data_IF_495908635029
#
_entry.id   IF_495908635029
#
_cell.length_a   1.000
_cell.length_b   1.000
_cell.length_c   1.000
_cell.angle_alpha   90.00
_cell.angle_beta   90.00
_cell.angle_gamma   90.00
#
_symmetry.space_group_name_H-M   'P 1'
#
loop_
_entity.id
_entity.type
_entity.pdbx_description
1 polymer ?
#
# COMPACT_ATOMS: atom_id res chain seq x y z
N UNK A 1 -27.47 13.17 69.89
CA UNK A 1 -27.41 13.49 68.19
C UNK A 1 -25.99 14.11 67.99
N UNK A 2 -25.11 13.71 68.81
CA UNK A 2 -23.91 14.57 68.14
C UNK A 2 -23.11 12.94 67.40
N UNK A 3 -22.85 12.18 67.99
CA UNK A 3 -22.45 10.86 67.28
C UNK A 3 -22.91 10.52 66.02
N UNK A 4 -24.40 10.52 65.61
CA UNK A 4 -24.59 10.43 64.62
C UNK A 4 -24.04 11.17 63.09
N UNK A 5 -23.81 11.92 63.79
CA UNK A 5 -23.65 13.37 62.70
C UNK A 5 -22.00 13.18 62.51
N UNK A 6 -20.89 12.67 63.61
CA UNK A 6 -19.81 12.27 62.89
C UNK A 6 -19.67 10.73 62.08
N UNK A 7 -20.79 9.78 62.92
CA UNK A 7 -20.65 8.52 62.34
C UNK A 7 -21.05 8.93 60.53
N UNK A 8 -22.10 9.95 60.19
CA UNK A 8 -22.82 9.93 58.67
C UNK A 8 -21.39 10.99 58.38
N UNK A 9 -20.68 11.89 58.66
CA UNK A 9 -19.74 12.35 58.02
C UNK A 9 -18.29 11.58 58.00
N UNK A 10 -18.21 10.89 58.77
CA UNK A 10 -17.48 9.65 58.14
C UNK A 10 -18.01 8.70 56.95
N UNK A 11 -18.52 8.68 57.29
CA UNK A 11 -19.44 7.30 56.04
C UNK A 11 -19.50 8.11 54.89
N UNK A 12 -19.43 9.51 54.83
CA UNK A 12 -19.82 10.11 53.18
C UNK A 12 -18.09 10.44 52.76
N UNK A 13 -16.81 10.61 54.52
CA UNK A 13 -15.93 10.70 53.50
C UNK A 13 -15.08 9.51 52.93
N UNK A 14 -15.43 8.15 53.51
CA UNK A 14 -15.13 6.94 53.43
C UNK A 14 -16.02 6.69 51.64
N UNK A 15 -17.29 6.79 51.77
CA UNK A 15 -17.76 7.04 49.99
C UNK A 15 -17.33 7.37 48.94
N UNK A 16 -16.41 9.08 49.33
CA UNK A 16 -16.21 9.78 48.12
C UNK A 16 -14.60 9.42 48.26
N UNK A 17 -13.79 8.66 48.75
CA UNK A 17 -12.68 8.13 48.37
C UNK A 17 -12.86 6.76 47.64
N UNK A 18 -13.72 6.18 48.18
CA UNK A 18 -14.38 4.69 47.47
C UNK A 18 -14.14 5.34 45.90
N UNK A 19 -15.19 6.32 45.40
CA UNK A 19 -15.44 6.77 44.25
C UNK A 19 -14.32 7.52 43.57
N UNK A 20 -13.01 7.67 44.03
CA UNK A 20 -11.75 7.70 43.43
C UNK A 20 -11.04 6.53 43.62
N UNK A 21 -11.49 5.37 43.14
CA UNK A 21 -11.12 4.21 42.32
C UNK A 21 -10.88 4.40 40.68
N UNK A 22 -10.61 5.46 39.81
CA UNK A 22 -10.65 4.87 38.77
C UNK A 22 -9.84 3.74 38.08
N UNK A 23 -10.81 2.49 37.87
CA UNK A 23 -10.63 1.14 37.33
C UNK A 23 -10.66 1.73 35.66
N UNK A 24 -9.72 2.68 35.29
CA UNK A 24 -9.83 2.46 33.74
C UNK A 24 -8.24 2.04 33.52
N UNK A 25 -9.00 0.50 33.11
CA UNK A 25 -8.11 -0.48 32.26
C UNK A 25 -8.00 -0.06 30.74
N UNK A 26 -6.69 0.47 31.02
CA UNK A 26 -6.37 1.59 29.32
C UNK A 26 -4.74 0.43 28.79
N UNK A 27 -4.79 -0.92 29.13
CA UNK A 27 -4.05 -1.76 28.64
C UNK A 27 -3.94 -1.96 27.12
N UNK A 28 -5.16 -1.52 26.75
CA UNK A 28 -5.47 -2.03 25.13
C UNK A 28 -4.59 -0.68 24.52
N UNK A 29 -4.81 0.47 25.10
CA UNK A 29 -4.06 1.32 24.24
C UNK A 29 -2.66 1.19 24.84
N UNK A 30 -2.36 0.28 25.21
CA UNK A 30 -0.40 0.25 24.97
C UNK A 30 -0.07 -0.96 24.20
N UNK A 31 -1.08 -1.39 23.74
CA UNK A 31 -0.44 -2.45 22.94
C UNK A 31 -0.65 -2.00 20.95
N UNK A 32 -0.70 -0.72 20.98
CA UNK A 32 -1.55 0.50 19.70
C UNK A 32 0.12 0.29 19.54
N UNK A 33 0.82 -0.13 18.27
CA UNK A 33 1.82 0.21 17.79
C UNK A 33 1.95 1.92 17.36
N UNK A 34 3.04 2.56 16.65
CA UNK A 34 3.76 3.55 15.68
C UNK A 34 2.95 3.07 14.26
N UNK A 35 2.53 4.35 13.66
CA UNK A 35 1.91 4.02 12.50
C UNK A 35 2.62 3.16 11.22
N UNK A 36 2.17 2.68 10.70
CA UNK A 36 2.88 1.95 9.39
C UNK A 36 2.49 2.62 7.98
N UNK A 37 3.09 2.26 6.76
CA UNK A 37 3.22 2.75 5.48
C UNK A 37 2.87 4.16 5.46
N UNK A 38 3.60 4.71 5.76
CA UNK A 38 3.37 6.21 5.92
C UNK A 38 3.98 6.65 4.74
N UNK A 39 3.21 7.60 3.76
CA UNK A 39 3.53 8.31 2.87
C UNK A 39 2.50 9.15 2.69
N UNK A 40 2.68 9.89 1.20
CA UNK A 40 1.66 11.31 0.74
C UNK A 40 1.55 10.97 -0.44
N UNK A 41 0.08 11.64 -0.53
CA UNK A 41 -0.12 11.45 -2.40
C UNK A 41 -0.38 12.99 -2.16
N UNK A 42 0.61 13.49 -3.46
CA UNK A 42 1.26 14.66 -3.35
C UNK A 42 0.81 14.99 -5.17
N UNK A 43 -0.66 16.23 -5.46
CA UNK A 43 -0.70 16.55 -6.70
C UNK A 43 -0.87 18.26 -6.61
N UNK A 44 -0.45 18.94 -7.95
CA UNK A 44 0.05 20.38 -8.27
C UNK A 44 -0.90 20.51 -9.19
N UNK A 45 -1.50 22.04 -9.03
CA UNK A 45 -2.63 22.93 -9.84
C UNK A 45 -1.72 23.17 -10.98
N UNK A 46 -2.19 22.27 -12.34
CA UNK A 46 -1.51 22.80 -13.61
C UNK A 46 -2.07 24.19 -14.07
N UNK A 47 -1.45 25.69 -13.44
CA UNK A 47 -2.24 26.39 -13.40
C UNK A 47 -1.25 27.63 -13.17
N UNK A 48 -0.04 27.39 -13.22
CA UNK A 48 1.28 28.24 -12.96
C UNK A 48 1.42 29.07 -11.43
N UNK A 49 0.57 28.21 -10.12
CA UNK A 49 0.14 28.95 -9.42
C UNK A 49 1.19 28.41 -7.91
N UNK A 50 1.92 26.94 -8.55
CA UNK A 50 2.69 26.24 -7.57
C UNK A 50 2.02 25.69 -6.22
N UNK A 51 0.47 25.70 -6.51
CA UNK A 51 -0.50 25.45 -5.51
C UNK A 51 -0.26 23.77 -5.72
N UNK A 52 0.30 23.29 -4.20
CA UNK A 52 0.00 21.38 -4.37
C UNK A 52 -0.50 20.99 -3.16
N UNK A 53 -1.35 19.98 -3.45
CA UNK A 53 -2.27 19.46 -2.26
C UNK A 53 -1.27 18.37 -1.95
N UNK A 54 -1.05 18.20 -0.29
CA UNK A 54 -0.55 17.05 -0.25
C UNK A 54 -1.20 16.48 1.16
N UNK A 55 -1.93 14.73 0.82
CA UNK A 55 -2.83 14.44 1.19
C UNK A 55 -1.95 12.68 1.88
N UNK A 56 -1.66 12.90 3.11
CA UNK A 56 -0.95 11.89 3.99
C UNK A 56 -1.62 11.00 4.28
N UNK A 57 -1.18 9.71 4.26
CA UNK A 57 -1.88 8.52 4.35
C UNK A 57 -0.82 7.56 5.24
N UNK A 58 -1.47 6.71 6.05
CA UNK A 58 -0.78 5.72 7.32
C UNK A 58 -1.79 5.00 7.53
N UNK A 59 -0.93 3.60 7.77
CA UNK A 59 -1.99 2.72 8.62
C UNK A 59 -1.70 2.88 9.74
N UNK A 60 -3.03 2.99 10.87
CA UNK A 60 -3.12 3.13 12.23
C UNK A 60 -2.50 4.48 12.85
N UNK A 61 -2.68 5.56 12.05
CA UNK A 61 -2.82 6.77 12.19
C UNK A 61 -4.01 7.43 12.37
N UNK A 62 -4.35 8.63 12.99
CA UNK A 62 -5.33 9.14 13.83
C UNK A 62 -5.43 10.22 13.40
N UNK A 63 -4.38 11.05 13.29
CA UNK A 63 -3.98 12.51 13.07
C UNK A 63 -2.56 12.53 11.87
N UNK A 64 -2.01 13.71 10.90
CA UNK A 64 -1.04 14.29 10.79
C UNK A 64 -0.31 15.17 10.66
N UNK A 65 0.83 15.67 11.55
CA UNK A 65 1.41 17.03 10.75
C UNK A 65 2.25 17.03 9.61
N UNK A 66 2.32 17.92 8.64
CA UNK A 66 3.05 18.60 7.94
C UNK A 66 4.32 19.27 8.00
N UNK A 67 5.17 19.23 7.72
CA UNK A 67 6.22 20.41 8.04
C UNK A 67 6.61 20.50 5.98
N UNK A 68 6.09 21.62 5.37
CA UNK A 68 6.70 21.67 3.85
C UNK A 68 7.92 21.71 3.01
N UNK A 69 8.82 21.62 4.50
CA UNK A 69 10.37 21.89 3.97
C UNK A 69 10.84 22.95 3.07
N UNK A 70 10.07 23.93 2.94
CA UNK A 70 10.38 25.23 2.25
C UNK A 70 10.49 26.75 3.27
N UNK A 71 10.42 25.76 4.90
CA UNK A 71 10.76 27.06 5.47
C UNK A 71 9.40 27.79 6.43
N UNK A 72 8.61 27.40 5.90
CA UNK A 72 6.62 28.15 5.93
C UNK A 72 6.92 27.18 7.34
N UNK A 73 5.47 28.14 7.83
CA UNK A 73 4.80 27.35 9.56
C UNK A 73 4.30 25.57 9.07
N UNK A 74 4.64 24.83 9.42
CA UNK A 74 3.67 23.34 9.76
C UNK A 74 2.37 23.07 10.46
N UNK A 75 1.65 22.53 9.31
CA UNK A 75 0.35 22.00 9.68
C UNK A 75 -0.13 21.23 10.79
N UNK A 76 -0.49 21.20 11.79
CA UNK A 76 -0.66 19.83 12.53
C UNK A 76 -2.39 19.44 12.60
N UNK A 77 -2.42 18.30 13.45
CA UNK A 77 -3.79 17.56 13.64
C UNK A 77 -4.37 17.27 12.42
N UNK A 78 -3.74 16.76 11.23
CA UNK A 78 -4.71 16.82 10.05
C UNK A 78 -5.49 15.22 10.10
N UNK A 79 -6.70 15.21 10.08
CA UNK A 79 -7.51 14.24 9.80
C UNK A 79 -7.05 13.10 9.28
N UNK A 80 -7.28 12.09 9.36
CA UNK A 80 -7.33 11.07 7.86
C UNK A 80 -8.39 11.51 6.56
N UNK A 81 -8.19 11.15 5.61
CA UNK A 81 -8.76 11.09 4.14
C UNK A 81 -8.75 12.77 4.06
N UNK A 82 -8.20 13.73 4.66
CA UNK A 82 -7.98 15.08 4.63
C UNK A 82 -6.97 15.60 3.93
N UNK A 83 -6.75 16.43 2.67
CA UNK A 83 -5.52 16.69 2.14
C UNK A 83 -5.03 18.14 2.84
N UNK A 84 -3.70 18.70 2.79
CA UNK A 84 -3.58 20.61 2.90
C UNK A 84 -3.30 21.08 1.57
N UNK A 85 -3.48 22.22 1.11
CA UNK A 85 -2.43 22.95 0.64
C UNK A 85 -1.79 23.83 0.62
N UNK A 86 -0.54 24.20 0.19
CA UNK A 86 0.12 24.90 0.37
C UNK A 86 0.70 25.37 -1.49
N UNK A 87 1.16 26.45 -1.27
CA UNK A 87 1.97 27.31 -2.58
C UNK A 87 3.51 27.41 -2.19
N UNK A 88 4.33 26.59 -3.53
CA UNK A 88 5.08 26.22 -3.41
C UNK A 88 5.84 27.76 -4.21
N UNK A 89 7.15 28.18 -4.52
CA UNK A 89 7.66 28.75 -5.55
C UNK A 89 8.42 27.11 -6.12
N UNK A 90 8.86 27.65 -7.73
CA UNK A 90 9.71 26.33 -8.19
C UNK A 90 10.86 25.83 -7.30
N UNK A 91 10.78 24.80 -7.34
CA UNK A 91 11.77 23.94 -6.74
C UNK A 91 11.61 22.49 -6.29
N UNK A 92 12.57 22.32 -5.58
CA UNK A 92 12.51 20.93 -5.34
C UNK A 92 12.31 21.09 -3.32
N UNK A 93 11.44 20.50 -2.68
CA UNK A 93 11.25 20.43 -1.38
C UNK A 93 10.97 18.87 -0.68
N UNK A 94 12.00 18.85 0.54
CA UNK A 94 11.73 17.73 1.62
C UNK A 94 10.67 18.00 2.44
N UNK A 95 9.20 17.08 2.12
CA UNK A 95 8.11 17.56 2.94
C UNK A 95 8.55 16.50 4.08
N UNK A 96 7.82 17.15 5.23
CA UNK A 96 8.18 15.69 6.82
C UNK A 96 6.75 15.38 7.03
N UNK A 97 6.05 14.18 6.82
CA UNK A 97 4.96 14.08 7.36
C UNK A 97 5.45 13.11 8.73
N UNK A 98 4.67 13.52 9.61
CA UNK A 98 4.51 12.81 11.29
C UNK A 98 2.85 12.19 11.16
N UNK A 99 3.45 10.93 11.17
CA UNK A 99 1.48 9.94 11.48
C UNK A 99 1.60 9.83 12.48
N UNK A 100 0.59 10.30 13.48
CA UNK A 100 0.22 10.05 14.90
C UNK A 100 -0.58 8.89 15.24
N UNK A 101 -0.54 8.19 16.00
CA UNK A 101 -1.36 7.26 16.51
C UNK A 101 -2.37 7.47 17.15
N UNK A 102 -3.41 6.79 18.20
CA UNK A 102 -3.87 7.03 18.92
C UNK A 102 -3.40 7.22 20.42
N UNK A 103 -2.39 6.23 20.87
CA UNK A 103 -1.58 6.36 21.95
C UNK A 103 -0.15 7.70 21.43
N UNK A 104 0.03 8.30 20.73
CA UNK A 104 0.80 9.52 20.33
C UNK A 104 1.74 9.17 19.83
N UNK A 105 2.17 7.50 20.01
CA UNK A 105 3.17 6.64 19.38
C UNK A 105 3.67 7.67 17.54
N UNK A 106 4.60 7.61 17.27
CA UNK A 106 4.76 8.73 15.79
C UNK A 106 5.98 7.96 14.86
N UNK A 107 5.24 7.88 13.62
CA UNK A 107 6.46 7.88 12.36
C UNK A 107 6.56 8.75 11.88
N UNK A 108 7.67 8.89 11.55
CA UNK A 108 8.02 10.09 10.35
C UNK A 108 8.77 9.85 8.77
N UNK A 109 8.42 10.39 7.94
CA UNK A 109 8.95 9.97 6.81
C UNK A 109 8.68 11.37 6.02
N UNK A 110 10.18 11.39 4.91
CA UNK A 110 10.03 12.20 4.34
C UNK A 110 9.46 12.27 2.65
N UNK A 111 8.99 13.19 2.60
CA UNK A 111 8.19 13.17 0.57
C UNK A 111 8.81 14.01 -0.07
N UNK A 112 9.07 13.81 -0.73
CA UNK A 112 9.95 14.91 -2.18
C UNK A 112 8.82 15.41 -2.71
N UNK A 113 8.61 16.77 -2.87
CA UNK A 113 8.00 17.70 -3.58
C UNK A 113 8.68 18.34 -4.54
N UNK A 114 8.10 18.16 -5.86
CA UNK A 114 8.67 19.11 -7.01
C UNK A 114 7.67 20.15 -7.30
N UNK A 115 8.32 21.23 -7.55
CA UNK A 115 7.70 22.18 -8.37
C UNK A 115 8.00 22.86 -9.78
N UNK A 116 7.55 22.60 -10.65
CA UNK A 116 8.21 22.89 -11.91
C UNK A 116 7.01 23.43 -12.92
N UNK A 117 7.34 24.91 -13.39
CA UNK A 117 6.34 25.61 -13.91
C UNK A 117 6.14 25.43 -15.38
N UNK A 118 7.59 24.58 -15.81
CA UNK A 118 8.07 23.73 -17.12
C UNK A 118 6.75 22.23 -17.43
N UNK A 119 6.70 22.29 -18.73
CA UNK A 119 6.16 21.39 -19.06
C UNK A 119 6.65 20.04 -19.42
N UNK A 120 6.26 19.01 -18.64
CA UNK A 120 7.33 17.22 -18.35
C UNK A 120 7.93 17.27 -20.06
N UNK A 121 8.49 16.68 -20.19
CA UNK A 121 9.54 16.31 -21.45
C UNK A 121 9.86 14.98 -20.82
N UNK A 122 10.79 14.22 -22.42
CA UNK A 122 11.00 13.14 -22.48
C UNK A 122 10.80 12.05 -21.46
N UNK A 123 8.86 12.06 -21.51
CA UNK A 123 8.21 10.53 -20.41
C UNK A 123 8.83 9.53 -21.11
N UNK A 124 9.56 8.74 -20.14
CA UNK A 124 9.70 7.03 -20.46
C UNK A 124 9.07 6.08 -19.30
N UNK A 125 8.31 5.17 -19.79
CA UNK A 125 7.44 4.51 -18.98
C UNK A 125 8.26 3.18 -19.13
N UNK A 126 7.82 2.37 -17.91
CA UNK A 126 8.00 1.12 -17.29
C UNK A 126 7.44 0.01 -17.12
N UNK A 127 6.81 -0.76 -18.01
CA UNK A 127 5.41 -1.46 -17.58
C UNK A 127 5.87 -3.12 -17.55
N UNK A 128 6.05 -4.01 -16.48
CA UNK A 128 5.72 -5.07 -16.36
C UNK A 128 5.05 -6.18 -15.84
N UNK A 129 4.65 -7.39 -16.35
CA UNK A 129 4.07 -8.33 -15.80
C UNK A 129 4.92 -8.39 -13.96
N UNK A 130 3.69 -8.92 -13.05
CA UNK A 130 4.74 -9.43 -11.76
C UNK A 130 5.24 -10.64 -11.68
N UNK A 131 6.15 -10.99 -11.67
CA UNK A 131 6.90 -12.39 -11.73
C UNK A 131 6.05 -13.45 -10.57
N UNK A 132 5.58 -13.19 -9.49
CA UNK A 132 4.95 -13.81 -8.42
C UNK A 132 3.18 -14.14 -8.43
N UNK A 133 2.72 -12.80 -8.61
CA UNK A 133 1.44 -12.77 -8.52
C UNK A 133 0.88 -12.32 -10.07
N UNK A 134 -0.49 -13.05 -10.24
CA UNK A 134 -1.42 -13.51 -11.19
C UNK A 134 -1.47 -12.21 -11.45
N UNK A 135 -1.84 -11.72 -13.28
CA UNK A 135 -2.46 -10.48 -13.48
C UNK A 135 -1.90 -9.59 -13.07
N UNK A 136 -1.18 -9.58 -12.28
CA UNK A 136 -0.62 -7.83 -11.60
C UNK A 136 0.32 -7.18 -12.37
N UNK A 137 0.27 -5.48 -12.98
CA UNK A 137 1.11 -5.28 -13.53
C UNK A 137 2.10 -4.05 -12.50
N UNK A 138 3.24 -4.12 -12.56
CA UNK A 138 3.97 -2.87 -12.29
C UNK A 138 4.58 -2.01 -13.26
N UNK A 139 4.25 -0.88 -12.75
CA UNK A 139 4.65 0.43 -13.41
C UNK A 139 5.12 1.72 -13.08
N UNK A 140 6.06 1.87 -13.54
CA UNK A 140 7.14 3.29 -13.58
C UNK A 140 7.12 4.31 -14.19
N UNK A 141 7.30 5.25 -13.79
CA UNK A 141 7.50 6.67 -15.08
C UNK A 141 8.56 7.37 -14.81
N UNK A 142 9.63 8.16 -15.90
CA UNK A 142 10.07 8.75 -15.55
C UNK A 142 10.01 9.81 -16.69
N UNK A 143 10.30 11.39 -16.22
CA UNK A 143 9.99 12.56 -17.21
C UNK A 143 10.72 13.53 -16.97
N UNK A 144 11.29 14.65 -17.83
CA UNK A 144 11.95 15.76 -16.95
C UNK A 144 11.11 16.96 -16.35
N UNK A 145 11.06 17.53 -15.87
CA UNK A 145 10.36 18.80 -15.12
C UNK A 145 8.63 18.11 -14.88
N UNK A 146 8.31 16.77 -14.41
CA UNK A 146 7.36 15.99 -14.04
C UNK A 146 6.89 16.45 -12.92
N UNK A 147 6.30 16.39 -11.79
CA UNK A 147 5.82 16.94 -10.36
C UNK A 147 4.98 15.06 -10.13
N UNK A 148 4.29 14.58 -11.18
CA UNK A 148 3.33 13.69 -10.65
C UNK A 148 3.20 12.85 -11.97
N UNK A 149 2.73 11.58 -12.04
CA UNK A 149 2.89 10.94 -13.09
C UNK A 149 0.41 10.47 -12.69
N UNK A 150 -0.17 10.59 -13.78
CA UNK A 150 -1.57 9.55 -13.53
C UNK A 150 -1.64 8.16 -14.55
N UNK A 151 -1.90 7.96 -14.01
CA UNK A 151 -1.98 6.28 -14.74
C UNK A 151 -3.37 5.74 -15.24
N UNK A 152 -4.35 5.89 -15.99
CA UNK A 152 -4.77 4.46 -16.23
C UNK A 152 -4.45 3.56 -16.85
N UNK A 153 -5.17 2.35 -16.24
CA UNK A 153 -4.88 0.87 -16.60
C UNK A 153 -5.34 0.17 -17.73
N UNK A 154 -6.59 0.86 -18.19
CA UNK A 154 -7.45 0.55 -19.62
C UNK A 154 -8.36 -0.61 -19.22
N UNK A 155 -8.85 -1.03 -17.86
CA UNK A 155 -9.73 -1.80 -17.92
C UNK A 155 -11.18 -1.41 -17.90
N UNK A 156 -11.79 -0.29 -17.96
CA UNK A 156 -12.93 0.42 -17.71
C UNK A 156 -12.60 1.25 -18.78
N UNK A 157 -13.24 2.16 -19.63
CA UNK A 157 -13.78 3.19 -20.46
C UNK A 157 -14.02 4.69 -19.61
N UNK A 158 -14.56 4.50 -18.16
CA UNK A 158 -14.79 5.64 -17.19
C UNK A 158 -14.08 5.23 -15.87
N UNK A 159 -13.12 4.75 -16.30
CA UNK A 159 -11.45 4.66 -15.18
C UNK A 159 -11.43 5.75 -14.81
N UNK A 160 -10.93 6.11 -13.17
CA UNK A 160 -10.28 7.29 -12.83
C UNK A 160 -9.03 7.04 -12.47
N UNK A 161 -7.69 7.83 -12.85
CA UNK A 161 -6.46 7.55 -12.61
C UNK A 161 -5.88 7.72 -11.86
N UNK A 162 -5.40 6.53 -11.41
CA UNK A 162 -4.12 6.21 -10.01
C UNK A 162 -2.94 7.45 -10.13
N UNK A 163 -3.10 7.83 -9.02
CA UNK A 163 -1.43 8.81 -8.96
C UNK A 163 -0.35 8.05 -8.65
N UNK A 164 0.77 8.32 -9.27
CA UNK A 164 2.01 7.87 -9.19
C UNK A 164 2.90 9.12 -8.41
N UNK A 165 3.64 8.74 -7.84
CA UNK A 165 4.71 9.75 -7.24
C UNK A 165 5.86 9.53 -7.90
N UNK A 166 7.35 10.33 -7.95
CA UNK A 166 8.13 10.73 -8.58
C UNK A 166 9.22 9.68 -8.02
N UNK A 167 9.64 8.41 -9.09
CA UNK A 167 10.60 7.78 -8.23
C UNK A 167 10.27 6.32 -7.29
N UNK A 168 9.04 6.17 -7.52
CA UNK A 168 7.99 5.46 -7.16
C UNK A 168 7.63 4.06 -8.12
N UNK A 169 6.93 3.40 -7.87
CA UNK A 169 6.02 2.17 -8.66
C UNK A 169 5.14 1.58 -8.11
N UNK A 170 4.05 1.63 -8.91
CA UNK A 170 2.50 1.50 -9.10
C UNK A 170 2.19 -0.07 -9.44
N UNK A 171 1.53 -0.74 -8.64
CA UNK A 171 0.99 -2.31 -8.90
C UNK A 171 -0.42 -1.83 -9.62
N UNK A 172 -1.01 -2.74 -10.20
CA UNK A 172 -2.41 -2.78 -10.52
C UNK A 172 -2.73 -4.09 -10.63
N UNK A 173 -4.11 -4.89 -10.17
CA UNK A 173 -4.01 -6.52 -10.05
C UNK A 173 -5.09 -6.43 -11.20
N UNK A 174 -5.78 -6.84 -12.54
CA UNK A 174 -6.28 -7.03 -13.56
C UNK A 174 -7.41 -7.84 -13.29
N UNK A 175 -8.89 -7.88 -13.13
CA UNK A 175 -9.56 -8.91 -13.29
C UNK A 175 -9.71 -10.25 -14.15
N UNK A 176 -9.14 -9.72 -15.59
CA UNK A 176 -9.18 -10.85 -16.02
C UNK A 176 -7.53 -10.97 -16.85
N UNK A 177 -6.58 -11.96 -17.55
CA UNK A 177 -5.63 -11.57 -18.42
C UNK A 177 -5.83 -11.01 -19.84
N UNK A 178 -5.50 -10.24 -20.50
CA UNK A 178 -5.64 -10.06 -21.96
C UNK A 178 -4.80 -8.58 -22.35
N UNK A 179 -5.09 -8.12 -23.29
CA UNK A 179 -4.30 -6.39 -23.96
C UNK A 179 -5.22 -5.69 -23.47
N UNK A 180 -4.43 -4.56 -22.97
CA UNK A 180 -4.90 -3.36 -22.24
C UNK A 180 -4.13 -2.23 -22.93
N UNK A 181 -4.86 -0.93 -23.27
CA UNK A 181 -4.36 0.24 -23.36
C UNK A 181 -3.88 0.87 -22.25
N UNK A 182 -2.72 0.87 -21.65
CA UNK A 182 -2.61 2.06 -20.47
C UNK A 182 -1.88 3.25 -21.12
N UNK A 183 -2.12 3.63 -20.07
CA UNK A 183 -2.20 5.67 -20.85
C UNK A 183 -1.51 6.31 -19.38
N UNK A 184 -0.52 6.87 -19.78
CA UNK A 184 0.34 7.94 -18.72
C UNK A 184 0.93 9.04 -18.81
N UNK A 185 -0.11 9.82 -18.44
CA UNK A 185 0.17 11.54 -18.64
C UNK A 185 0.90 11.80 -16.74
N UNK A 186 2.45 12.24 -17.63
CA UNK A 186 3.45 13.64 -17.09
C UNK A 186 2.53 14.24 -16.76
N UNK A 187 2.75 15.19 -15.52
CA UNK A 187 2.10 16.28 -15.38
C UNK A 187 3.70 16.92 -14.15
N UNK A 188 3.16 18.82 -14.09
CA UNK A 188 3.89 19.30 -13.56
C UNK A 188 2.63 20.69 -13.41
N UNK A 189 3.14 21.81 -12.67
CA UNK A 189 2.44 22.50 -12.62
C UNK A 189 1.86 23.99 -13.63
N UNK A 190 2.58 23.58 -14.84
CA UNK A 190 2.49 24.00 -16.37
C UNK A 190 0.96 23.15 -16.43
N UNK A 191 0.05 24.03 -17.41
CA UNK A 191 -0.62 23.65 -18.14
C UNK A 191 -0.33 22.90 -19.54
N UNK A 192 0.26 22.46 -19.98
CA UNK A 192 0.93 21.34 -20.83
C UNK A 192 1.20 20.32 -20.19
N UNK A 193 0.75 19.05 -20.48
CA UNK A 193 1.18 17.78 -20.38
C UNK A 193 1.86 17.21 -21.79
N UNK A 194 2.10 16.02 -21.10
CA UNK A 194 2.74 15.08 -21.55
C UNK A 194 2.44 13.48 -21.58
N UNK A 195 2.18 13.03 -22.55
CA UNK A 195 1.36 11.45 -22.30
C UNK A 195 2.12 10.47 -23.06
N UNK A 196 1.71 8.81 -22.99
CA UNK A 196 2.53 8.04 -23.13
C UNK A 196 1.26 7.25 -23.29
N UNK A 197 1.54 6.03 -24.49
CA UNK A 197 0.29 5.20 -24.31
C UNK A 197 0.43 3.70 -25.12
N UNK A 198 0.40 2.80 -24.66
CA UNK A 198 1.02 1.58 -25.50
C UNK A 198 -0.26 0.42 -24.89
N UNK A 199 -0.36 -0.43 -26.08
CA UNK A 199 -0.80 -2.05 -25.54
C UNK A 199 -0.14 -2.67 -25.28
N UNK A 200 -0.27 -3.03 -24.02
CA UNK A 200 0.37 -4.39 -22.91
C UNK A 200 -0.64 -5.46 -22.77
N UNK A 201 -0.01 -6.13 -23.03
CA UNK A 201 -0.58 -7.90 -22.65
C UNK A 201 0.02 -8.63 -21.07
N UNK A 202 -1.25 -8.21 -20.21
CA UNK A 202 -1.71 -8.60 -19.06
C UNK A 202 -1.39 -10.25 -18.80
N UNK A 203 -0.90 -11.28 -18.18
CA UNK A 203 -0.68 -12.59 -18.28
C UNK A 203 -1.16 -13.07 -17.22
N UNK A 204 -1.31 -13.85 -16.80
CA UNK A 204 -1.92 -14.75 -16.04
C UNK A 204 -0.62 -16.00 -15.51
N UNK A 205 -0.90 -16.29 -14.56
CA UNK A 205 0.24 -17.69 -13.99
C UNK A 205 -0.66 -18.37 -13.82
N UNK A 206 -0.34 -19.36 -15.01
CA UNK A 206 -1.08 -20.99 -14.89
C UNK A 206 -0.54 -22.15 -14.19
N UNK A 207 0.73 -21.97 -13.87
CA UNK A 207 1.84 -22.87 -13.23
C UNK A 207 2.06 -22.94 -12.17
N UNK A 208 2.22 -23.50 -10.90
CA UNK A 208 3.28 -23.31 -9.62
C UNK A 208 4.54 -22.55 -9.98
N UNK A 209 4.55 -21.55 -9.22
CA UNK A 209 5.71 -20.86 -8.82
C UNK A 209 7.47 -21.39 -8.16
N UNK A 210 6.57 -22.56 -7.66
CA UNK A 210 7.97 -23.02 -6.33
C UNK A 210 7.25 -24.82 -7.39
N UNK A 211 8.48 -25.58 -7.08
CA UNK A 211 8.81 -26.35 -7.85
C UNK A 211 7.90 -27.46 -6.32
N UNK A 212 7.66 -28.90 -6.19
CA UNK A 212 7.75 -29.89 -5.50
C UNK A 212 8.69 -29.92 -4.39
N UNK A 213 8.35 -30.22 -3.14
CA UNK A 213 9.65 -30.11 -2.10
C UNK A 213 9.75 -31.42 -2.24
N UNK A 214 11.51 -31.65 -2.21
CA UNK A 214 12.63 -32.85 -2.80
C UNK A 214 11.74 -33.98 -1.51
N UNK A 215 11.46 -35.31 -1.54
CA UNK A 215 10.87 -36.21 -0.60
C UNK A 215 12.16 -36.31 0.00
N UNK A 216 12.22 -36.62 1.71
CA UNK A 216 13.04 -36.88 2.21
C UNK A 216 12.84 -38.40 2.62
N UNK A 217 12.16 -39.74 2.44
CA UNK A 217 12.34 -40.69 2.49
C UNK A 217 13.25 -41.48 1.60
N UNK A 218 13.43 -42.69 2.81
CA UNK A 218 13.89 -43.61 1.55
C UNK A 218 13.65 -43.82 0.60
N UNK A 219 14.28 -44.49 -0.90
CA UNK A 219 13.91 -44.59 -2.10
C UNK A 219 13.58 -46.21 -1.63
N UNK A 220 13.81 -46.98 -0.56
CA UNK A 220 13.09 -48.24 -0.37
C UNK A 220 11.99 -48.38 0.21
N UNK A 221 11.58 -46.99 1.07
CA UNK A 221 10.40 -47.05 1.97
C UNK A 221 9.15 -46.71 0.66
N UNK A 222 9.29 -45.92 -0.35
CA UNK A 222 8.34 -45.43 -1.22
C UNK A 222 8.73 -45.77 -2.42
N UNK A 223 7.18 -45.52 -3.15
CA UNK A 223 6.88 -46.29 -4.34
C UNK A 223 6.63 -44.85 -5.14
N UNK A 224 7.37 -44.25 -6.16
CA UNK A 224 7.58 -43.15 -7.00
C UNK A 224 6.96 -43.44 -8.23
N UNK A 225 5.90 -42.43 -7.99
CA UNK A 225 4.80 -41.85 -9.26
C UNK A 225 4.84 -40.70 -9.69
N UNK A 226 5.36 -39.98 -10.98
CA UNK A 226 5.63 -38.81 -11.72
C UNK A 226 6.98 -38.07 -10.98
N UNK A 227 8.01 -39.16 -9.95
CA UNK A 227 8.75 -38.51 -9.24
C UNK A 227 10.40 -37.91 -9.87
N UNK A 228 10.76 -36.64 -9.65
CA UNK A 228 12.03 -36.29 -10.48
C UNK A 228 13.29 -36.87 -9.51
N UNK A 229 12.85 -37.51 -8.27
CA UNK A 229 13.89 -37.78 -6.98
C UNK A 229 13.81 -39.70 -6.64
N UNK A 230 12.73 -40.46 -7.30
CA UNK A 230 12.93 -41.55 -6.81
C UNK A 230 12.56 -42.36 -8.63
N UNK A 231 13.50 -43.82 -8.58
CA UNK A 231 13.48 -44.24 -9.92
C UNK A 231 11.27 -45.10 -9.60
N UNK A 232 10.74 -44.60 -10.83
CA UNK A 232 9.70 -45.87 -11.18
C UNK A 232 9.96 -46.99 -11.25
N UNK A 233 8.78 -47.63 -10.54
CA UNK A 233 8.96 -49.44 -10.42
C UNK A 233 8.88 -49.95 -12.20
N UNK A 234 9.76 -50.52 -12.32
CA UNK A 234 9.38 -51.60 -13.60
C UNK A 234 8.34 -52.87 -13.26
N UNK A 235 7.69 -53.36 -13.82
CA UNK A 235 6.33 -52.57 -14.46
C UNK A 235 5.70 -51.76 -13.58
N UNK A 236 5.32 -50.68 -13.83
CA UNK A 236 4.25 -49.72 -13.48
C UNK A 236 2.60 -50.42 -13.26
N UNK A 237 2.56 -51.07 -12.05
CA UNK A 237 0.93 -50.59 -11.93
C UNK A 237 0.31 -49.72 -11.48
N UNK A 238 -0.25 -48.79 -12.03
CA UNK A 238 -0.96 -47.75 -11.17
C UNK A 238 -2.46 -48.26 -10.57
N UNK A 239 -3.01 -49.42 -10.30
CA UNK A 239 -4.03 -49.96 -9.80
C UNK A 239 -4.07 -49.84 -8.51
N UNK A 240 -4.63 -49.15 -7.70
CA UNK A 240 -4.91 -48.88 -6.10
C UNK A 240 -5.27 -49.83 -5.78
N UNK A 241 -5.62 -50.95 -6.08
CA UNK A 241 -6.84 -51.76 -5.70
C UNK A 241 -7.75 -51.52 -4.74
N UNK A 242 -8.05 -50.72 -4.20
CA UNK A 242 -9.53 -50.14 -3.16
C UNK A 242 -10.68 -49.98 -3.97
N UNK A 243 -10.91 -50.49 -5.19
CA UNK A 243 -12.30 -50.04 -5.55
C UNK A 243 -11.99 -49.25 -7.38
N UNK A 244 -11.36 -48.55 -6.96
CA UNK A 244 -11.55 -47.10 -8.18
C UNK A 244 -11.30 -47.83 -9.73
N UNK A 245 -12.10 -47.05 -10.44
CA UNK A 245 -11.74 -47.45 -12.04
C UNK A 245 -11.34 -46.03 -12.35
N UNK A 246 -9.76 -46.48 -13.15
CA UNK A 246 -9.20 -45.46 -14.15
C UNK A 246 -9.36 -46.16 -15.03
N UNK A 247 -10.06 -45.05 -16.13
CA UNK A 247 -9.70 -45.24 -17.73
C UNK A 247 -8.67 -44.46 -18.43
N UNK A 248 -7.64 -44.57 -18.73
CA UNK A 248 -6.66 -44.62 -19.71
C UNK A 248 -7.47 -44.59 -20.86
N UNK A 249 -7.88 -43.08 -21.57
CA UNK A 249 -8.21 -44.08 -23.36
C UNK A 249 -6.81 -43.70 -23.93
N UNK A 250 -6.20 -44.57 -24.91
CA UNK A 250 -5.64 -44.19 -25.43
C UNK A 250 -5.91 -44.20 -26.87
N UNK A 251 -5.68 -42.99 -27.82
CA UNK A 251 -6.40 -42.87 -28.87
C UNK A 251 -5.16 -43.85 -29.91
#
# INVERSE_FOLDING_TARGET
MRFIKYAFSLCLFTLVAISCAEDDNLDYADKITAPTNVTAAVSVTQDNTGMVTITPLAEGAVSYNVNFGDGSEEVTEITPGNGIEHVYEEGTYEATITAVSLNGLTTIVTQSVVVSFKAPENLVVTIENDAAISKQVNLSAVADFATMYEVYFGESTDETPMALNLEETISYQYAEAGTYTIKVVAKSAAIETTEYSEEFVVTAILQPLEGAPTPIRSEADVLSVFSDSYTDPSPIDYYPNWGANYNVHTN
#
